data_IF_008622978502
#
_entry.id   IF_008622978502
#
_cell.length_a   1.000
_cell.length_b   1.000
_cell.length_c   1.000
_cell.angle_alpha   90.00
_cell.angle_beta   90.00
_cell.angle_gamma   90.00
#
_symmetry.space_group_name_H-M   'P 1'
#
loop_
_entity.id
_entity.type
_entity.pdbx_description
1 polymer ?
#
# COMPACT_ATOMS: atom_id res chain seq x y z
N UNK A 1 26.65 24.05 -28.39
CA UNK A 1 26.60 22.54 -28.94
C UNK A 1 25.70 21.34 -27.76
N UNK A 2 24.78 21.14 -28.76
CA UNK A 2 23.93 19.68 -28.12
C UNK A 2 24.96 18.66 -27.58
N UNK A 3 25.21 17.94 -26.58
CA UNK A 3 26.09 17.14 -26.12
C UNK A 3 25.01 15.55 -27.17
N UNK A 4 25.79 14.80 -27.99
CA UNK A 4 25.10 13.63 -28.96
C UNK A 4 25.06 12.57 -27.77
N UNK A 5 24.06 12.69 -26.94
CA UNK A 5 23.87 11.26 -25.72
C UNK A 5 24.55 9.95 -27.00
N UNK A 6 25.02 9.15 -26.34
CA UNK A 6 25.77 7.97 -27.12
C UNK A 6 24.77 6.97 -27.04
N UNK A 7 23.75 6.50 -27.91
CA UNK A 7 22.99 5.43 -27.52
C UNK A 7 23.72 4.67 -28.05
N UNK A 8 23.45 3.39 -27.49
CA UNK A 8 24.16 2.30 -27.18
C UNK A 8 22.98 1.31 -28.68
N UNK A 9 23.10 1.35 -29.62
CA UNK A 9 22.14 0.47 -30.46
C UNK A 9 22.72 -1.00 -30.87
N UNK A 10 21.31 -2.01 -30.48
CA UNK A 10 21.62 -3.41 -30.72
C UNK A 10 21.31 -3.54 -31.93
N UNK A 11 21.89 -4.73 -32.39
CA UNK A 11 22.04 -5.44 -33.93
C UNK A 11 20.53 -5.97 -34.26
N UNK A 12 19.25 -5.28 -33.65
CA UNK A 12 18.28 -5.21 -33.85
C UNK A 12 17.70 -3.69 -34.06
N UNK A 13 18.56 -3.29 -34.00
CA UNK A 13 18.11 -1.89 -33.97
C UNK A 13 16.98 -0.82 -32.81
N UNK A 14 17.37 -1.96 -31.70
CA UNK A 14 16.68 -1.33 -30.39
C UNK A 14 17.66 -0.30 -29.60
N UNK A 15 17.14 0.65 -29.36
CA UNK A 15 17.76 1.49 -27.80
C UNK A 15 18.21 0.39 -26.79
N UNK A 16 19.72 0.07 -26.48
CA UNK A 16 20.18 -0.35 -25.29
C UNK A 16 19.47 0.74 -23.99
N UNK A 17 18.73 0.64 -22.89
CA UNK A 17 18.80 1.45 -22.03
C UNK A 17 20.48 1.47 -20.87
N UNK A 18 20.80 2.92 -20.55
CA UNK A 18 22.64 2.84 -20.21
C UNK A 18 22.66 2.34 -18.51
N UNK A 19 22.88 1.92 -18.46
CA UNK A 19 23.19 1.34 -16.68
C UNK A 19 22.58 2.34 -15.63
N UNK A 20 22.68 3.45 -16.18
CA UNK A 20 22.26 4.46 -15.22
C UNK A 20 20.29 4.57 -15.28
N UNK A 21 20.29 4.51 -16.56
CA UNK A 21 18.61 4.68 -17.20
C UNK A 21 17.76 3.03 -16.14
N UNK A 22 18.96 2.27 -16.11
CA UNK A 22 18.52 0.20 -15.90
C UNK A 22 18.31 0.68 -14.06
N UNK A 23 19.25 1.52 -13.52
CA UNK A 23 18.99 2.05 -11.79
C UNK A 23 17.78 2.71 -11.85
N UNK A 24 18.02 3.93 -11.88
CA UNK A 24 16.98 4.34 -12.31
C UNK A 24 15.48 3.76 -12.29
N UNK A 25 15.00 3.11 -13.38
CA UNK A 25 13.75 2.31 -13.76
C UNK A 25 13.70 1.15 -12.67
N UNK A 26 14.45 0.67 -12.04
CA UNK A 26 14.33 -0.28 -10.68
C UNK A 26 14.57 0.45 -9.48
N UNK A 27 15.00 1.55 -9.41
CA UNK A 27 14.51 2.42 -8.20
C UNK A 27 13.14 2.89 -7.93
N UNK A 28 12.78 3.39 -9.30
CA UNK A 28 10.66 3.70 -9.50
C UNK A 28 10.15 2.65 -9.52
N UNK A 29 10.61 1.40 -9.86
CA UNK A 29 9.46 0.39 -9.81
C UNK A 29 9.48 -0.17 -8.01
N UNK A 30 10.64 -0.23 -7.68
CA UNK A 30 10.87 -0.20 -6.07
C UNK A 30 9.99 0.70 -5.32
N UNK A 31 10.00 1.92 -5.49
CA UNK A 31 8.98 2.39 -4.73
C UNK A 31 7.77 2.53 -5.23
N UNK A 32 7.45 2.23 -6.52
CA UNK A 32 5.72 2.23 -6.64
C UNK A 32 5.30 0.94 -5.90
N UNK A 33 6.20 -0.04 -5.87
CA UNK A 33 5.83 -1.81 -5.28
C UNK A 33 5.49 -1.07 -3.97
N UNK A 34 6.36 -0.16 -3.20
CA UNK A 34 6.47 0.03 -1.60
C UNK A 34 5.09 0.88 -1.70
N UNK A 35 4.82 1.76 -2.55
CA UNK A 35 3.60 2.31 -2.54
C UNK A 35 2.24 1.68 -2.21
N UNK A 36 2.52 1.02 -3.19
CA UNK A 36 1.21 -0.25 -3.32
C UNK A 36 0.80 -1.13 -2.18
N UNK A 37 2.03 -2.02 -1.93
CA UNK A 37 2.47 -2.48 -0.39
C UNK A 37 1.71 -1.43 1.20
N UNK A 38 1.54 -0.32 0.93
CA UNK A 38 1.16 0.77 1.93
C UNK A 38 -0.14 0.94 1.60
N UNK A 39 -0.58 1.02 0.41
CA UNK A 39 -1.76 0.96 0.30
C UNK A 39 -2.84 -0.24 0.89
N UNK A 40 -2.18 -1.38 0.46
CA UNK A 40 -2.91 -2.69 0.64
C UNK A 40 -2.52 -2.78 2.19
N UNK A 41 -1.85 -2.36 3.04
CA UNK A 41 -1.76 -2.34 4.34
C UNK A 41 -2.71 -1.50 5.07
N UNK A 42 -2.48 -0.05 4.54
CA UNK A 42 -3.74 0.76 4.89
C UNK A 42 -5.27 0.34 4.87
N UNK A 43 -5.90 -0.45 3.54
CA UNK A 43 -6.75 -1.26 3.10
C UNK A 43 -6.72 -2.40 4.32
N UNK A 44 -5.95 -3.34 4.79
CA UNK A 44 -6.23 -3.78 5.59
C UNK A 44 -6.33 -3.89 7.18
N UNK A 45 -5.88 -2.72 7.38
CA UNK A 45 -5.93 -2.44 8.57
C UNK A 45 -7.15 -1.39 8.97
N UNK A 46 -7.67 -0.97 7.71
CA UNK A 46 -9.28 -0.46 7.83
C UNK A 46 -10.20 -1.38 7.97
N UNK A 47 -9.73 -2.36 7.44
CA UNK A 47 -11.11 -4.00 7.74
C UNK A 47 -10.91 -4.37 9.01
N UNK A 48 -9.51 -4.71 9.66
CA UNK A 48 -9.72 -4.63 11.02
C UNK A 48 -9.49 -4.19 11.93
N UNK A 49 -9.97 -2.23 11.35
CA UNK A 49 -10.39 -1.50 12.75
C UNK A 49 -11.87 -1.12 12.27
N UNK A 50 -12.65 -1.53 11.28
CA UNK A 50 -13.93 -1.64 10.98
C UNK A 50 -14.92 -3.29 11.52
N UNK A 51 -13.77 -4.31 11.41
CA UNK A 51 -14.29 -5.13 12.42
C UNK A 51 -14.34 -4.87 13.71
N UNK A 52 -13.11 -4.22 14.55
CA UNK A 52 -13.12 -4.11 16.03
C UNK A 52 -14.32 -3.52 15.83
N UNK A 53 -14.82 -2.15 15.28
CA UNK A 53 -16.21 -0.98 15.49
C UNK A 53 -17.62 -2.34 15.66
N UNK A 54 -17.52 -3.30 14.93
CA UNK A 54 -18.92 -4.58 14.81
C UNK A 54 -18.85 -5.10 16.06
N UNK A 55 -17.51 -5.23 16.55
CA UNK A 55 -17.44 -6.00 17.91
C UNK A 55 -17.92 -4.90 19.08
N UNK A 56 -17.50 -3.94 19.36
CA UNK A 56 -17.52 -2.99 19.93
C UNK A 56 -19.19 -2.73 19.72
N UNK A 57 -19.63 -2.36 18.73
CA UNK A 57 -21.03 -2.73 18.26
C UNK A 57 -21.73 -3.38 18.63
N UNK A 58 -20.91 -4.57 18.80
CA UNK A 58 -21.70 -6.06 19.55
C UNK A 58 -21.80 -5.51 21.14
N UNK A 59 -21.45 -4.43 21.28
CA UNK A 59 -21.49 -4.19 22.88
C UNK A 59 -22.44 -2.16 23.13
N UNK A 60 -23.95 -2.38 22.19
CA UNK A 60 -24.86 -2.01 23.29
C UNK A 60 -24.97 -3.05 24.58
N UNK A 61 -23.86 -3.34 25.42
CA UNK A 61 -24.42 -4.04 26.16
C UNK A 61 -25.30 -2.81 27.04
N UNK A 62 -26.59 -2.55 27.10
CA UNK A 62 -27.42 -2.21 28.31
C UNK A 62 -27.75 -0.63 27.80
N UNK A 63 -28.30 -0.30 27.33
CA UNK A 63 -29.69 1.06 27.35
C UNK A 63 -30.53 0.94 28.28
N UNK A 64 -30.46 -0.33 28.59
CA UNK A 64 -31.90 -1.07 29.37
C UNK A 64 -32.14 -1.98 30.29
N UNK A 65 -31.09 -2.02 31.62
CA UNK A 65 -30.91 -3.51 32.46
C UNK A 65 -29.76 -3.70 32.88
N UNK A 66 -29.15 -2.99 33.88
CA UNK A 66 -27.68 -3.01 33.81
C UNK A 66 -27.76 -4.25 34.82
N UNK A 67 -26.47 -4.82 35.21
CA UNK A 67 -26.77 -6.15 35.65
C UNK A 67 -26.74 -5.66 37.71
N UNK A 68 -28.09 -4.79 37.87
CA UNK A 68 -28.34 -4.82 39.14
C UNK A 68 -29.93 -5.69 39.68
N UNK A 69 -30.34 -6.02 38.47
CA UNK A 69 -31.73 -6.40 38.90
C UNK A 69 -31.42 -8.07 39.12
N UNK A 70 -30.57 -8.83 39.26
CA UNK A 70 -30.21 -10.44 39.96
C UNK A 70 -30.46 -10.61 41.11
N UNK A 71 -30.61 -9.67 42.21
CA UNK A 71 -30.59 -10.07 43.68
C UNK A 71 -31.60 -9.03 44.35
N UNK A 72 -32.64 -8.82 43.53
CA UNK A 72 -34.22 -8.22 43.88
C UNK A 72 -35.15 -9.22 43.98
#
# INVERSE_FOLDING_TARGET
MARRKSYVIDPQGRRRLTRSEKIGLGSVATLVGVAVLGVIAGVVLDRLLDFDDALDAGGEWDEGGGVGTRWQ
#
